data_IF_823614634666
#
_entry.id   IF_823614634666
#
_cell.length_a   1.000
_cell.length_b   1.000
_cell.length_c   1.000
_cell.angle_alpha   90.00
_cell.angle_beta   90.00
_cell.angle_gamma   90.00
#
_symmetry.space_group_name_H-M   'P 1'
#
loop_
_entity.id
_entity.type
_entity.pdbx_description
1 polymer ?
#
# COMPACT_ATOMS: atom_id res chain seq x y z
N UNK A 1 -27.25 -3.08 -2.03
CA UNK A 1 -27.56 -1.05 -1.76
C UNK A 1 -26.42 -0.95 -0.94
N UNK A 2 -26.09 0.35 -1.25
CA UNK A 2 -25.01 1.23 -0.24
C UNK A 2 -25.19 1.04 1.35
N UNK A 3 -24.15 1.35 2.02
CA UNK A 3 -24.47 1.17 3.77
C UNK A 3 -24.41 2.98 3.46
N UNK A 4 -25.64 3.08 4.43
CA UNK A 4 -26.17 4.27 4.68
C UNK A 4 -25.08 5.71 5.48
N UNK A 5 -24.17 4.80 6.46
CA UNK A 5 -23.25 6.11 7.05
C UNK A 5 -21.85 5.92 6.09
N UNK A 6 -21.33 4.96 5.35
CA UNK A 6 -20.25 5.00 4.14
C UNK A 6 -20.65 6.46 3.78
N UNK A 7 -22.27 6.57 3.02
CA UNK A 7 -22.38 7.17 1.95
C UNK A 7 -22.20 8.64 2.50
N UNK A 8 -22.50 8.63 3.89
CA UNK A 8 -23.17 10.40 4.62
C UNK A 8 -21.39 10.40 4.34
N UNK A 9 -20.39 9.90 4.85
CA UNK A 9 -19.42 10.15 5.14
C UNK A 9 -18.32 10.82 3.59
N UNK A 10 -18.24 9.78 2.30
CA UNK A 10 -18.48 10.04 0.80
C UNK A 10 -18.74 11.64 0.53
N UNK A 11 -20.41 10.94 0.85
CA UNK A 11 -21.41 13.15 0.19
C UNK A 11 -20.89 14.21 1.18
N UNK A 12 -20.33 13.40 2.32
CA UNK A 12 -19.28 15.04 3.01
C UNK A 12 -17.51 15.34 2.81
N UNK A 13 -17.46 14.55 1.44
CA UNK A 13 -15.84 14.24 1.09
C UNK A 13 -14.87 13.96 1.70
N UNK A 14 -15.08 12.69 2.54
CA UNK A 14 -14.24 11.38 3.32
C UNK A 14 -13.67 10.68 2.29
N UNK A 15 -12.93 10.17 2.10
CA UNK A 15 -12.82 9.72 1.25
C UNK A 15 -12.35 8.24 2.80
N UNK A 16 -12.72 6.59 2.10
CA UNK A 16 -12.96 5.71 2.77
C UNK A 16 -11.97 4.80 2.41
N UNK A 17 -11.01 4.39 2.83
CA UNK A 17 -10.04 3.55 2.96
C UNK A 17 -9.95 2.11 3.32
N UNK A 18 -9.66 1.22 2.82
CA UNK A 18 -9.36 -0.05 3.60
C UNK A 18 -8.01 -0.23 4.35
N UNK A 19 -7.68 -0.57 5.43
CA UNK A 19 -6.55 -0.77 6.28
C UNK A 19 -6.82 -2.16 6.45
N UNK A 20 -6.20 -2.89 5.12
CA UNK A 20 -5.91 -4.40 5.07
C UNK A 20 -5.61 -4.40 3.68
N UNK A 21 -5.37 -5.93 3.43
CA UNK A 21 -4.65 -6.25 2.01
C UNK A 21 -4.08 -7.77 2.19
N UNK A 22 -5.51 -8.77 1.32
CA UNK A 22 -4.70 -10.17 1.40
C UNK A 22 -5.06 -10.69 0.12
N UNK A 23 -4.70 -11.79 -0.15
CA UNK A 23 -5.22 -12.47 -1.81
C UNK A 23 -6.03 -13.50 -1.25
N UNK A 24 -6.73 -13.12 0.26
CA UNK A 24 -8.27 -13.91 -0.12
C UNK A 24 -8.95 -12.56 -0.69
N UNK A 25 -8.48 -11.07 0.03
CA UNK A 25 -9.88 -10.26 -0.23
C UNK A 25 -9.77 -9.53 -1.95
N UNK A 26 -8.42 -9.47 -2.75
CA UNK A 26 -8.15 -9.57 -4.02
C UNK A 26 -9.21 -10.57 -5.05
N UNK A 27 -9.15 -11.97 -4.53
CA UNK A 27 -9.25 -13.10 -5.57
C UNK A 27 -10.68 -12.89 -4.63
N UNK A 28 -11.23 -13.31 -4.16
CA UNK A 28 -12.74 -13.66 -3.92
C UNK A 28 -13.96 -12.28 -3.89
N UNK A 29 -13.36 -11.58 -4.68
CA UNK A 29 -14.50 -10.00 -5.43
C UNK A 29 -14.74 -9.26 -4.07
N UNK A 30 -14.37 -9.51 -2.48
CA UNK A 30 -14.52 -8.69 -1.69
C UNK A 30 -13.82 -7.38 -1.65
N UNK A 31 -12.92 -7.03 -2.07
CA UNK A 31 -12.83 -5.47 -2.61
C UNK A 31 -13.98 -5.04 -3.34
N UNK A 32 -14.51 -5.63 -4.17
CA UNK A 32 -15.24 -5.09 -5.39
C UNK A 32 -16.89 -4.93 -4.76
N UNK A 33 -16.93 -5.54 -3.44
CA UNK A 33 -18.37 -5.53 -2.84
C UNK A 33 -17.82 -4.53 -2.05
N UNK A 34 -16.85 -4.28 -1.22
CA UNK A 34 -16.34 -3.21 -0.42
C UNK A 34 -16.14 -1.98 -1.11
N UNK A 35 -16.02 -1.47 -2.59
CA UNK A 35 -16.46 -0.77 -3.24
C UNK A 35 -17.97 0.22 -4.00
N UNK A 36 -18.52 -1.17 -3.52
CA UNK A 36 -20.25 -1.03 -3.87
C UNK A 36 -21.06 -0.58 -2.75
N UNK A 37 -20.59 -1.30 -1.97
CA UNK A 37 -21.87 -1.49 -0.89
C UNK A 37 -21.27 -0.37 0.47
N UNK A 38 -19.79 -0.21 0.19
CA UNK A 38 -19.16 0.85 1.75
C UNK A 38 -18.62 1.81 1.39
N UNK A 39 -18.11 2.33 -0.26
CA UNK A 39 -17.56 3.61 -0.72
C UNK A 39 -16.21 3.35 -0.77
N UNK A 40 -15.65 1.98 -0.23
CA UNK A 40 -14.16 2.03 -0.07
C UNK A 40 -13.62 2.70 -1.58
N UNK A 41 -12.38 3.49 -1.37
CA UNK A 41 -11.35 4.19 -2.71
C UNK A 41 -10.57 4.21 -2.61
N UNK A 42 -9.22 3.07 -1.44
CA UNK A 42 -8.63 2.99 -1.67
C UNK A 42 -8.35 1.72 -0.62
N UNK A 43 -7.09 1.83 -0.66
CA UNK A 43 -6.64 0.69 0.76
C UNK A 43 -4.99 1.01 1.52
N UNK A 44 -4.80 0.71 2.50
CA UNK A 44 -3.26 0.50 3.03
C UNK A 44 -3.13 -0.65 3.51
N UNK A 45 -1.80 -1.30 3.26
CA UNK A 45 -0.84 -2.68 3.49
C UNK A 45 -0.07 -1.58 4.70
N UNK A 46 0.66 -2.52 5.65
CA UNK A 46 1.93 -2.82 6.69
C UNK A 46 2.06 -4.04 6.45
N UNK A 47 3.43 -3.93 7.09
CA UNK A 47 3.98 -5.52 7.66
C UNK A 47 3.14 -6.06 8.22
N UNK A 48 2.28 -5.56 9.23
CA UNK A 48 1.92 -6.86 10.00
C UNK A 48 0.56 -7.33 9.62
N UNK A 49 -0.01 -6.67 8.40
CA UNK A 49 -1.12 -7.01 7.38
C UNK A 49 -0.34 -7.99 6.50
N UNK A 50 0.69 -8.06 6.19
CA UNK A 50 0.95 -8.88 5.46
C UNK A 50 1.60 -9.98 6.20
N UNK A 51 2.39 -10.21 7.21
CA UNK A 51 2.50 -11.39 8.04
C UNK A 51 1.44 -11.63 8.19
N UNK A 52 -0.03 -11.41 8.70
CA UNK A 52 -1.21 -12.01 9.20
C UNK A 52 -1.72 -12.49 7.68
N UNK A 53 -1.49 -11.87 6.86
CA UNK A 53 -1.97 -12.90 5.10
C UNK A 53 -1.48 -13.66 4.78
N UNK A 54 0.15 -13.70 5.57
CA UNK A 54 1.09 -14.77 4.91
C UNK A 54 0.83 -16.19 5.49
N UNK A 55 0.67 -15.52 6.96
CA UNK A 55 0.51 -16.95 8.20
C UNK A 55 -0.83 -17.65 8.28
N UNK A 56 -1.80 -17.07 7.55
CA UNK A 56 -3.09 -17.75 7.35
C UNK A 56 -3.20 -18.03 5.82
N UNK A 57 -3.80 -19.37 5.91
CA UNK A 57 -4.57 -20.15 4.82
C UNK A 57 -3.44 -20.77 4.05
N UNK A 58 -3.56 -21.54 2.89
CA UNK A 58 -2.78 -21.84 1.66
C UNK A 58 -2.49 -21.01 0.21
N UNK A 59 -3.15 -19.54 0.20
CA UNK A 59 -2.98 -18.89 -1.10
C UNK A 59 -1.45 -18.51 -1.42
N UNK A 60 -0.58 -18.26 -0.58
CA UNK A 60 0.69 -17.94 -0.67
C UNK A 60 1.44 -19.00 -1.06
N UNK A 61 1.12 -20.19 -1.11
CA UNK A 61 2.11 -21.48 -0.57
C UNK A 61 2.79 -21.56 -2.03
N UNK A 62 2.04 -21.54 -2.96
CA UNK A 62 2.90 -21.72 -4.62
C UNK A 62 3.82 -20.91 -4.91
N UNK A 63 3.62 -20.07 -4.65
CA UNK A 63 4.22 -18.92 -4.71
C UNK A 63 6.10 -18.65 -3.96
N UNK A 64 5.38 -18.75 -2.64
CA UNK A 64 6.57 -19.37 -1.73
C UNK A 64 7.49 -20.54 -2.09
N UNK A 65 6.69 -21.63 -2.90
CA UNK A 65 7.71 -22.40 -2.99
C UNK A 65 8.48 -22.67 -4.75
N UNK A 66 7.67 -21.76 -5.10
CA UNK A 66 8.78 -21.21 -6.50
C UNK A 66 9.48 -20.36 -5.92
N UNK A 67 9.74 -19.34 -5.34
CA UNK A 67 10.43 -18.04 -5.23
C UNK A 67 11.65 -18.61 -4.24
N UNK A 68 11.36 -19.85 -3.50
CA UNK A 68 12.31 -20.42 -2.73
C UNK A 68 12.92 -21.68 -3.26
N UNK A 69 12.27 -22.17 -4.28
CA UNK A 69 13.33 -23.29 -5.48
C UNK A 69 14.25 -22.69 -6.01
N UNK A 70 13.92 -21.01 -5.99
CA UNK A 70 15.16 -20.49 -7.07
C UNK A 70 16.30 -19.57 -6.03
N UNK A 71 16.45 -20.26 -4.70
CA UNK A 71 17.01 -20.00 -3.99
C UNK A 71 17.56 -18.38 -3.74
N UNK A 72 16.10 -18.06 -3.54
CA UNK A 72 16.06 -15.98 -2.92
C UNK A 72 16.07 -16.24 -1.50
N UNK A 73 16.72 -15.07 -0.80
CA UNK A 73 16.27 -15.52 0.00
C UNK A 73 15.37 -14.63 0.54
N UNK A 74 14.64 -14.19 1.74
CA UNK A 74 13.18 -14.11 2.99
C UNK A 74 12.91 -12.62 2.25
N UNK A 75 13.87 -12.00 2.45
CA UNK A 75 13.98 -10.32 1.99
C UNK A 75 13.09 -10.34 0.73
N UNK A 76 13.60 -10.95 -0.41
CA UNK A 76 13.03 -10.92 -1.58
C UNK A 76 11.91 -11.31 -1.53
N UNK A 77 11.96 -12.83 -1.05
CA UNK A 77 10.63 -13.61 -1.05
C UNK A 77 9.55 -12.43 -0.92
N UNK A 78 9.86 -11.68 0.54
CA UNK A 78 8.86 -11.11 0.88
C UNK A 78 8.44 -10.17 -0.22
N UNK A 79 9.14 -9.08 -0.84
CA UNK A 79 9.99 -8.10 -1.61
C UNK A 79 8.28 -8.09 -2.61
N UNK A 80 8.71 -9.45 -3.18
CA UNK A 80 8.13 -10.09 -4.30
C UNK A 80 6.20 -9.91 -4.29
N UNK A 81 6.30 -10.86 -3.42
CA UNK A 81 4.92 -11.11 -2.32
C UNK A 81 3.89 -9.76 -2.19
N UNK A 82 4.69 -9.12 -1.46
CA UNK A 82 4.06 -8.07 -1.43
C UNK A 82 3.46 -6.89 -2.23
N UNK A 83 4.73 -6.76 -3.03
CA UNK A 83 4.72 -5.52 -4.34
C UNK A 83 3.93 -6.15 -5.43
N UNK A 84 3.83 -8.03 -5.80
CA UNK A 84 3.10 -8.92 -6.26
C UNK A 84 1.27 -8.02 -6.38
N UNK A 85 1.00 -8.59 -4.32
CA UNK A 85 -0.09 -8.31 -3.97
C UNK A 85 -0.37 -6.77 -4.26
N UNK A 86 -0.18 -5.59 -3.90
CA UNK A 86 -0.56 -4.20 -4.44
C UNK A 86 -0.35 -4.00 -5.49
N UNK A 87 0.51 -4.49 -6.45
CA UNK A 87 0.38 -4.68 -8.37
C UNK A 87 -1.05 -4.58 -8.40
N UNK A 88 -1.55 -5.68 -7.86
CA UNK A 88 -2.89 -6.25 -8.20
C UNK A 88 -4.19 -5.20 -7.65
N UNK A 89 -3.87 -5.14 -6.53
CA UNK A 89 -4.30 -4.08 -5.91
C UNK A 89 -4.53 -2.85 -6.42
N UNK A 90 -3.20 -2.18 -6.93
CA UNK A 90 -3.29 -0.81 -8.20
C UNK A 90 -4.25 -1.24 -9.13
N UNK A 91 -4.02 -2.27 -10.02
CA UNK A 91 -5.57 -2.90 -11.34
C UNK A 91 -6.55 -2.54 -10.93
N UNK A 92 -7.04 -3.60 -9.46
CA UNK A 92 -8.49 -2.94 -9.02
C UNK A 92 -9.25 -1.86 -9.18
N UNK A 93 -8.06 -0.98 -8.17
CA UNK A 93 -8.55 0.47 -8.09
C UNK A 93 -8.15 1.49 -9.46
N UNK A 94 -8.16 1.14 -10.41
CA UNK A 94 -7.50 2.23 -11.66
C UNK A 94 -8.91 2.81 -11.97
N UNK A 95 -9.98 2.22 -12.22
CA UNK A 95 -11.14 2.95 -12.32
C UNK A 95 -11.40 4.04 -11.90
N UNK A 96 -11.75 3.89 -10.46
CA UNK A 96 -11.55 4.83 -9.35
C UNK A 96 -10.17 6.20 -9.09
N UNK A 97 -8.71 5.82 -9.60
CA UNK A 97 -8.06 6.08 -9.76
C UNK A 97 -8.34 7.15 -10.75
N UNK A 98 -8.70 7.26 -12.17
CA UNK A 98 -8.58 7.45 -13.11
C UNK A 98 -10.16 8.59 -13.50
N UNK A 99 -11.14 8.03 -12.71
CA UNK A 99 -12.09 8.83 -12.50
C UNK A 99 -12.63 9.80 -11.16
N UNK A 100 -11.43 9.84 -10.61
CA UNK A 100 -10.82 10.67 -9.17
C UNK A 100 -10.38 11.26 -9.74
N UNK A 101 -9.36 11.45 -10.28
CA UNK A 101 -8.19 12.29 -11.45
C UNK A 101 -7.24 12.12 -10.30
N UNK A 102 -6.86 10.78 -10.36
CA UNK A 102 -5.60 10.02 -9.24
C UNK A 102 -5.39 10.73 -7.79
N UNK A 103 -7.21 11.71 -7.43
CA UNK A 103 -7.44 12.03 -6.01
C UNK A 103 -7.46 10.37 -5.01
N UNK A 104 -8.25 9.58 -5.38
CA UNK A 104 -8.85 8.47 -4.66
C UNK A 104 -8.24 6.84 -5.96
N UNK A 105 -8.51 5.76 -5.45
CA UNK A 105 -7.87 4.89 -6.03
C UNK A 105 -6.70 4.13 -5.87
N UNK A 106 -6.40 4.83 -5.01
CA UNK A 106 -4.71 4.17 -4.27
C UNK A 106 -4.75 3.14 -3.07
N UNK A 107 -3.36 1.97 -3.39
CA UNK A 107 -2.84 1.55 -2.82
C UNK A 107 -1.54 1.72 -2.46
N UNK A 108 -1.14 1.76 -1.03
CA UNK A 108 -0.35 1.88 -0.33
C UNK A 108 0.47 0.43 0.04
N UNK A 109 1.97 0.63 -0.10
CA UNK A 109 2.89 -0.45 0.29
C UNK A 109 3.98 0.43 1.46
N UNK A 110 4.52 -0.16 2.31
CA UNK A 110 5.54 0.06 3.24
C UNK A 110 7.04 -0.11 2.73
N UNK A 111 7.42 0.70 2.80
CA UNK A 111 9.31 0.55 3.27
C UNK A 111 9.34 -0.10 4.40
N UNK A 112 10.39 -1.03 4.33
CA UNK A 112 11.16 -1.76 5.52
C UNK A 112 11.28 -1.18 6.54
N UNK A 113 10.56 -0.88 8.03
CA UNK A 113 10.59 -0.37 9.28
C UNK A 113 11.86 -0.13 9.73
N UNK A 114 12.81 -1.19 9.30
CA UNK A 114 14.57 -1.21 9.59
C UNK A 114 15.16 -0.20 9.14
N UNK A 115 14.76 0.66 8.35
CA UNK A 115 15.18 1.46 7.65
C UNK A 115 14.72 3.28 7.96
N UNK A 116 14.06 2.86 8.65
CA UNK A 116 13.12 4.16 9.08
C UNK A 116 13.95 5.18 9.65
N UNK A 117 15.13 5.14 9.98
CA UNK A 117 16.27 6.22 10.09
C UNK A 117 17.80 6.21 9.59
N UNK A 118 17.68 5.68 8.42
CA UNK A 118 18.18 5.65 7.36
C UNK A 118 17.81 6.09 5.80
N UNK A 119 18.16 7.54 5.98
CA UNK A 119 17.61 8.65 4.61
C UNK A 119 17.86 7.66 2.97
N UNK A 120 18.85 7.65 2.83
CA UNK A 120 19.15 7.24 1.61
C UNK A 120 19.03 5.84 1.32
N UNK A 121 18.72 5.21 2.25
CA UNK A 121 17.99 3.45 1.73
C UNK A 121 16.79 3.10 1.83
N UNK A 122 15.73 4.22 2.30
CA UNK A 122 14.18 4.68 2.46
C UNK A 122 13.96 4.60 1.08
N UNK A 123 14.86 5.89 0.63
CA UNK A 123 15.06 6.56 -0.79
C UNK A 123 15.35 5.60 -2.00
N UNK A 124 16.36 4.93 -1.78
CA UNK A 124 16.49 3.47 -2.40
C UNK A 124 15.59 2.21 -2.54
N UNK A 125 15.04 2.11 -1.51
CA UNK A 125 13.79 1.45 -1.62
C UNK A 125 12.54 1.52 -2.12
N UNK A 126 12.35 2.69 -1.69
CA UNK A 126 11.01 3.81 -2.49
C UNK A 126 10.72 3.46 -3.68
N UNK A 127 12.27 3.34 -4.95
CA UNK A 127 12.19 3.64 -6.21
C UNK A 127 12.54 2.42 -6.67
N UNK A 128 12.82 1.22 -6.08
CA UNK A 128 12.87 -0.32 -5.80
C UNK A 128 11.13 -0.55 -5.76
N UNK A 129 10.55 -0.42 -4.74
CA UNK A 129 9.57 -0.73 -4.66
C UNK A 129 8.13 -0.24 -5.40
N UNK A 130 8.14 1.14 -6.20
CA UNK A 130 7.84 2.07 -7.01
C UNK A 130 7.77 1.59 -8.60
N UNK A 131 9.06 0.72 -8.52
CA UNK A 131 9.72 0.79 -10.01
C UNK A 131 9.19 -1.33 -9.79
N UNK A 132 9.14 -1.95 -9.05
CA UNK A 132 7.80 -3.65 -8.89
C UNK A 132 6.95 -2.84 -9.26
N UNK A 133 6.16 -2.46 -8.39
CA UNK A 133 4.88 -2.21 -8.68
C UNK A 133 4.42 -1.82 -10.05
N UNK A 134 4.77 -0.96 -10.41
CA UNK A 134 4.64 -0.31 -12.27
C UNK A 134 3.19 0.06 -12.53
N UNK A 135 2.65 0.53 -11.39
CA UNK A 135 1.25 1.06 -11.42
C UNK A 135 1.32 2.94 -10.93
N UNK A 136 0.93 3.23 -11.16
CA UNK A 136 0.35 5.17 -11.05
C UNK A 136 0.16 5.18 -9.86
N UNK A 137 -0.84 4.52 -9.21
CA UNK A 137 -1.40 4.69 -8.10
C UNK A 137 -1.34 4.00 -7.23
N UNK A 138 -0.36 3.67 -6.91
CA UNK A 138 0.72 3.08 -5.82
C UNK A 138 0.79 4.25 -4.82
N UNK A 139 1.15 4.25 -3.49
CA UNK A 139 1.36 4.99 -2.92
C UNK A 139 2.53 4.34 -2.01
N UNK A 140 3.95 4.87 -2.01
CA UNK A 140 5.08 4.27 -1.35
C UNK A 140 4.97 4.79 0.14
N UNK A 141 4.78 4.29 1.20
CA UNK A 141 4.59 4.29 2.62
C UNK A 141 5.85 4.81 3.73
N UNK A 142 6.14 5.78 3.83
CA UNK A 142 7.21 6.03 4.58
C UNK A 142 6.88 7.19 5.73
N UNK A 143 7.75 5.98 6.94
CA UNK A 143 7.17 6.70 8.48
C UNK A 143 7.91 8.03 8.82
N UNK A 144 7.03 8.87 9.25
CA UNK A 144 7.25 10.63 9.65
C UNK A 144 8.11 10.72 10.40
N UNK A 145 9.44 10.05 10.64
CA UNK A 145 10.87 10.32 11.61
C UNK A 145 11.66 11.00 10.87
N UNK A 146 12.76 11.88 11.43
CA UNK A 146 13.34 12.89 11.52
C UNK A 146 14.36 12.28 10.11
N UNK A 147 14.49 11.12 9.95
CA UNK A 147 15.19 10.68 8.66
C UNK A 147 14.15 10.37 7.36
N UNK A 148 13.43 10.49 8.16
CA UNK A 148 12.18 10.32 6.75
C UNK A 148 11.53 11.36 6.29
N UNK A 149 11.78 12.35 7.01
CA UNK A 149 11.30 13.81 6.19
C UNK A 149 12.25 13.88 5.26
N UNK A 150 13.63 14.10 4.72
CA UNK A 150 14.15 13.96 3.76
C UNK A 150 14.08 12.94 2.66
N UNK A 151 13.65 11.82 3.02
CA UNK A 151 13.25 11.02 2.38
C UNK A 151 12.19 10.83 1.58
N UNK A 152 10.72 11.75 1.97
CA UNK A 152 9.65 11.57 1.48
C UNK A 152 9.99 12.82 0.55
N UNK A 153 10.35 13.86 1.10
CA UNK A 153 10.99 14.87 0.02
C UNK A 153 11.46 14.66 -1.26
N UNK A 154 12.71 13.45 -0.97
CA UNK A 154 13.33 13.28 -2.01
C UNK A 154 12.40 11.87 -3.11
N UNK A 155 11.96 11.20 -2.74
CA UNK A 155 10.91 10.43 -3.19
C UNK A 155 10.17 11.09 -3.55
N UNK A 156 9.38 12.12 -3.38
CA UNK A 156 8.12 13.13 -3.82
C UNK A 156 9.01 14.01 -5.45
N UNK A 157 10.24 14.34 -5.14
CA UNK A 157 11.03 14.74 -6.07
C UNK A 157 11.01 14.18 -7.46
N UNK A 158 11.29 13.26 -7.41
CA UNK A 158 11.24 11.37 -8.17
C UNK A 158 9.80 11.33 -8.97
N UNK A 159 8.70 11.90 -8.46
CA UNK A 159 7.37 11.98 -9.38
C UNK A 159 7.11 10.91 -8.25
N UNK A 160 7.72 10.32 -7.51
CA UNK A 160 6.46 9.16 -6.59
C UNK A 160 5.93 9.64 -5.24
N UNK A 161 4.76 9.13 -5.72
CA UNK A 161 3.53 10.06 -4.51
C UNK A 161 3.79 8.73 -3.07
N UNK A 162 3.92 9.33 -2.61
CA UNK A 162 4.34 9.13 -0.62
C UNK A 162 2.69 9.12 0.06
N UNK A 163 2.97 8.03 0.34
CA UNK A 163 1.89 7.97 1.75
C UNK A 163 2.75 8.35 3.62
N UNK A 164 2.43 9.28 4.00
CA UNK A 164 3.64 9.64 5.17
C UNK A 164 2.35 9.41 6.52
N UNK A 165 3.31 8.08 6.98
CA UNK A 165 2.99 7.21 8.17
C UNK A 165 3.56 7.68 9.62
N UNK A 166 2.80 6.98 10.48
CA UNK A 166 3.41 7.68 12.18
C UNK A 166 3.45 9.04 12.44
N UNK A 167 2.45 9.98 11.84
CA UNK A 167 2.28 11.37 12.34
C UNK A 167 1.64 11.05 13.69
N UNK A 168 1.90 11.83 14.88
CA UNK A 168 1.43 11.53 16.45
C UNK A 168 1.35 12.83 16.74
N UNK A 169 2.07 14.38 16.57
CA UNK A 169 2.12 15.57 17.05
C UNK A 169 1.84 16.28 15.46
N UNK A 170 1.59 17.66 16.32
CA UNK A 170 0.95 18.64 15.31
C UNK A 170 2.48 19.23 14.85
N UNK A 171 3.70 19.16 15.49
CA UNK A 171 4.95 19.22 15.45
C UNK A 171 5.46 18.56 13.89
N UNK A 172 5.32 17.50 14.41
CA UNK A 172 5.86 16.58 13.23
C UNK A 172 4.78 16.60 11.82
N UNK A 173 3.71 17.18 12.22
CA UNK A 173 2.78 17.40 10.97
C UNK A 173 3.17 18.36 10.03
N UNK A 174 3.67 19.72 10.58
CA UNK A 174 4.11 20.27 10.34
C UNK A 174 5.73 20.53 9.55
N UNK A 175 6.33 19.71 9.79
CA UNK A 175 7.48 19.69 9.98
C UNK A 175 7.68 18.66 8.14
#
# INVERSE_FOLDING_TARGET
MTNPNTKALSDAGVSIWLDDLSRDLLETGKISDLIEERNVVGLTSNPSIFQAAMSKGDRYNDDLAKLTKDGNDVEHVVFELTTADVREACDLFMPLYESSNGVDGRASIEVDPRLAHDTDKTVEQAKQMFAAVDRPNVLIKIPATKAGLPAITATIAEGISVNVTLIFSLERYRA
#
